data_IF_848339624349
#
_entry.id   IF_848339624349
#
_cell.length_a   1.000
_cell.length_b   1.000
_cell.length_c   1.000
_cell.angle_alpha   90.00
_cell.angle_beta   90.00
_cell.angle_gamma   90.00
#
_symmetry.space_group_name_H-M   'P 1'
#
loop_
_entity.id
_entity.type
_entity.pdbx_description
1 polymer ?
#
# COMPACT_ATOMS: atom_id res chain seq x y z
N UNK A 1 -30.34 -5.26 8.52
CA UNK A 1 -29.12 -4.77 7.29
C UNK A 1 -29.72 -5.26 5.98
N UNK A 2 -29.67 -4.44 4.77
CA UNK A 2 -30.21 -5.03 3.70
C UNK A 2 -29.30 -5.75 3.02
N UNK A 3 -29.35 -6.89 2.27
CA UNK A 3 -28.77 -7.87 1.42
C UNK A 3 -28.11 -6.92 0.94
N UNK A 4 -27.92 -6.04 -0.07
CA UNK A 4 -26.83 -5.28 -0.43
C UNK A 4 -26.21 -4.48 0.17
N UNK A 5 -26.10 -4.13 1.67
CA UNK A 5 -25.14 -3.32 2.68
C UNK A 5 -24.82 -4.94 3.32
N UNK A 6 -24.92 -5.62 3.23
CA UNK A 6 -24.18 -7.14 3.36
C UNK A 6 -23.04 -7.50 2.88
N UNK A 7 -23.66 -7.42 1.06
CA UNK A 7 -22.49 -7.32 0.37
C UNK A 7 -21.23 -6.24 0.49
N UNK A 8 -22.10 -4.87 0.36
CA UNK A 8 -21.11 -4.07 0.45
C UNK A 8 -19.76 -4.05 1.41
N UNK A 9 -20.25 -4.22 2.58
CA UNK A 9 -19.33 -4.68 3.53
C UNK A 9 -18.52 -5.68 3.74
N UNK A 10 -18.64 -7.38 2.94
CA UNK A 10 -17.84 -8.07 2.75
C UNK A 10 -16.94 -7.52 1.39
N UNK A 11 -17.25 -6.87 0.71
CA UNK A 11 -16.95 -6.50 -0.51
C UNK A 11 -15.66 -5.38 0.29
N UNK A 12 -15.79 -4.58 1.17
CA UNK A 12 -15.09 -3.81 1.64
C UNK A 12 -14.12 -4.41 2.31
N UNK A 13 -14.57 -4.92 3.17
CA UNK A 13 -13.34 -6.03 4.17
C UNK A 13 -12.41 -6.84 3.07
N UNK A 14 -12.94 -7.60 2.03
CA UNK A 14 -12.29 -8.53 1.32
C UNK A 14 -11.53 -7.87 0.57
N UNK A 15 -11.55 -6.19 0.09
CA UNK A 15 -10.83 -5.36 -0.39
C UNK A 15 -9.80 -5.10 0.93
N UNK A 16 -10.20 -4.40 1.70
CA UNK A 16 -8.74 -4.20 2.90
C UNK A 16 -8.35 -5.44 2.90
N UNK A 17 -8.51 -6.89 3.34
CA UNK A 17 -7.76 -7.68 3.67
C UNK A 17 -6.74 -8.35 2.47
N UNK A 18 -7.50 -8.14 0.96
CA UNK A 18 -6.15 -8.57 -0.07
C UNK A 18 -5.21 -7.62 -0.08
N UNK A 19 -5.48 -5.86 0.07
CA UNK A 19 -4.48 -5.47 -0.33
C UNK A 19 -4.05 -4.82 0.77
N UNK A 20 -4.02 -5.23 1.95
CA UNK A 20 -3.22 -5.38 3.40
C UNK A 20 -2.11 -6.42 3.66
N UNK A 21 -2.65 -7.66 2.66
CA UNK A 21 -1.88 -8.80 2.96
C UNK A 21 -1.87 -9.72 2.23
N UNK A 22 -2.67 -9.86 1.46
CA UNK A 22 -3.27 -10.81 0.06
C UNK A 22 -2.24 -10.22 -1.19
N UNK A 23 -1.37 -8.82 -1.54
CA UNK A 23 -0.91 -8.53 -2.00
C UNK A 23 0.79 -8.74 -1.43
N UNK A 24 1.03 -8.96 -0.27
CA UNK A 24 2.52 -9.07 0.10
C UNK A 24 3.43 -10.32 -0.47
N UNK A 25 3.07 -11.50 -0.91
CA UNK A 25 3.75 -12.19 -2.26
C UNK A 25 3.49 -11.31 -3.59
N UNK A 26 3.53 -10.95 -3.61
CA UNK A 26 3.21 -10.32 -5.28
C UNK A 26 4.37 -8.72 -4.67
N UNK A 27 4.06 -7.90 -3.47
CA UNK A 27 5.54 -7.29 -3.30
C UNK A 27 6.51 -7.89 -3.46
N UNK A 28 6.56 -8.90 -2.68
CA UNK A 28 8.14 -9.70 -2.22
C UNK A 28 8.50 -10.18 -3.44
N UNK A 29 7.95 -10.61 -4.33
CA UNK A 29 8.31 -11.04 -5.65
C UNK A 29 8.80 -9.53 -6.94
N UNK A 30 7.73 -8.55 -6.57
CA UNK A 30 8.02 -7.39 -6.95
C UNK A 30 9.73 -6.73 -7.04
N UNK A 31 9.62 -6.63 -5.38
CA UNK A 31 11.10 -5.96 -4.77
C UNK A 31 11.95 -7.26 -5.60
N UNK A 32 12.02 -8.16 -5.42
CA UNK A 32 13.30 -9.08 -5.90
C UNK A 32 13.35 -9.05 -7.77
N UNK A 33 12.45 -8.44 -8.15
CA UNK A 33 12.37 -8.15 -9.54
C UNK A 33 12.89 -7.67 -10.09
N UNK A 34 12.46 -5.68 -9.10
CA UNK A 34 13.52 -4.44 -8.91
C UNK A 34 14.22 -4.36 -8.79
N UNK A 35 14.54 -4.96 -7.75
CA UNK A 35 16.45 -5.15 -7.30
C UNK A 35 17.58 -5.49 -8.52
N UNK A 36 16.78 -7.04 -9.09
CA UNK A 36 17.67 -8.22 -10.10
C UNK A 36 17.90 -6.60 -11.34
N UNK A 37 16.90 -5.81 -11.54
CA UNK A 37 16.87 -5.05 -12.96
C UNK A 37 18.06 -4.43 -12.50
N UNK A 38 17.95 -3.45 -11.53
CA UNK A 38 18.47 -2.36 -10.68
C UNK A 38 19.92 -2.92 -11.23
N UNK A 39 20.28 -3.62 -10.69
CA UNK A 39 21.20 -5.29 -10.28
C UNK A 39 21.96 -5.43 -11.34
N UNK A 40 21.57 -5.23 -12.86
CA UNK A 40 21.96 -5.80 -14.17
C UNK A 40 21.84 -7.54 -13.85
N UNK A 41 20.64 -8.05 -12.75
CA UNK A 41 21.04 -9.68 -12.73
C UNK A 41 19.03 -9.90 -13.02
N UNK A 42 19.46 -11.43 -13.57
CA UNK A 42 17.64 -11.98 -13.45
C UNK A 42 17.23 -11.95 -11.79
N UNK A 43 15.65 -11.54 -11.40
CA UNK A 43 15.22 -11.96 -10.32
C UNK A 43 14.62 -13.38 -10.10
N UNK A 44 13.75 -13.78 -9.16
CA UNK A 44 13.41 -15.27 -9.38
C UNK A 44 12.73 -15.59 -10.93
N UNK A 45 13.30 -16.92 -10.87
CA UNK A 45 12.78 -17.23 -12.85
C UNK A 45 12.88 -18.73 -12.45
N UNK A 46 13.14 -19.47 -11.49
CA UNK A 46 13.23 -21.13 -11.46
C UNK A 46 12.01 -21.98 -10.84
N UNK A 47 11.68 -21.34 -9.59
CA UNK A 47 9.96 -21.86 -9.55
C UNK A 47 8.82 -21.77 -10.01
N UNK A 48 8.31 -23.20 -10.57
CA UNK A 48 7.44 -23.55 -11.70
C UNK A 48 6.39 -24.48 -10.81
N UNK A 49 5.02 -24.56 -10.88
CA UNK A 49 3.80 -25.23 -10.61
C UNK A 49 3.78 -26.02 -12.34
N UNK A 50 3.65 -27.05 -12.33
CA UNK A 50 3.67 -27.95 -14.07
C UNK A 50 4.14 -26.75 -14.81
N UNK A 51 3.73 -26.27 -16.07
CA UNK A 51 4.27 -25.41 -16.75
C UNK A 51 4.32 -24.04 -16.79
N UNK A 52 3.79 -23.58 -15.38
CA UNK A 52 3.60 -21.98 -15.26
C UNK A 52 4.71 -21.55 -14.18
N UNK A 53 5.13 -20.31 -14.53
CA UNK A 53 6.50 -20.14 -13.71
C UNK A 53 5.38 -18.42 -13.10
N UNK A 54 4.45 -17.69 -14.20
CA UNK A 54 3.91 -16.73 -14.16
C UNK A 54 5.38 -15.53 -13.64
N UNK A 55 6.11 -15.62 -14.97
CA UNK A 55 7.05 -14.81 -13.99
C UNK A 55 7.72 -14.34 -13.08
N UNK A 56 8.04 -15.77 -12.18
CA UNK A 56 8.57 -16.02 -10.72
C UNK A 56 7.94 -15.75 -9.85
N UNK A 57 6.41 -15.29 -9.77
CA UNK A 57 5.71 -14.80 -8.17
C UNK A 57 5.19 -16.50 -7.76
N UNK A 58 5.49 -17.30 -8.00
CA UNK A 58 5.91 -18.63 -7.64
C UNK A 58 6.66 -18.96 -6.65
N UNK A 59 7.77 -18.22 -6.42
CA UNK A 59 8.56 -18.37 -5.40
C UNK A 59 8.21 -17.65 -4.28
N UNK A 60 7.47 -16.77 -4.46
CA UNK A 60 7.13 -15.52 -2.96
C UNK A 60 5.92 -16.33 -2.57
N UNK A 61 5.10 -17.43 -2.85
CA UNK A 61 4.03 -18.37 -2.73
C UNK A 61 5.01 -19.63 -1.66
N UNK A 62 5.58 -19.90 -2.31
CA UNK A 62 6.83 -21.15 -2.12
C UNK A 62 7.19 -20.56 -0.79
N UNK A 63 7.82 -19.51 -0.38
CA UNK A 63 8.60 -19.09 0.49
C UNK A 63 7.43 -18.43 1.60
N UNK A 64 6.02 -18.01 1.54
CA UNK A 64 5.29 -18.21 2.37
C UNK A 64 4.89 -19.51 2.99
N UNK A 65 4.75 -20.52 2.08
CA UNK A 65 4.80 -22.21 2.18
C UNK A 65 5.63 -22.43 3.13
N UNK A 66 6.82 -22.46 2.59
CA UNK A 66 7.98 -22.59 3.26
C UNK A 66 7.97 -22.12 5.25
N UNK A 67 7.57 -20.95 5.04
CA UNK A 67 7.56 -20.79 6.76
C UNK A 67 6.33 -21.23 7.62
N UNK A 68 5.59 -21.98 6.83
CA UNK A 68 3.85 -22.18 7.47
C UNK A 68 4.48 -24.02 8.15
N UNK A 69 5.52 -24.57 6.70
CA UNK A 69 5.98 -25.63 7.00
C UNK A 69 7.04 -26.11 7.97
N UNK A 70 8.25 -25.00 8.41
CA UNK A 70 9.20 -25.07 8.79
C UNK A 70 8.65 -24.59 10.67
N UNK A 71 10.10 -26.04 10.88
CA UNK A 71 9.69 -25.75 12.65
C UNK A 71 10.51 -24.42 12.93
N UNK A 72 8.93 -24.14 14.08
CA UNK A 72 9.03 -23.01 14.90
C UNK A 72 9.95 -23.71 16.70
N UNK A 73 11.10 -23.19 15.78
CA UNK A 73 11.81 -23.51 17.23
C UNK A 73 11.86 -22.35 17.85
N UNK A 74 11.56 -22.57 19.88
CA UNK A 74 11.81 -21.22 20.45
C UNK A 74 13.38 -21.66 21.28
N UNK A 75 13.73 -20.60 21.79
CA UNK A 75 15.28 -20.77 22.41
C UNK A 75 15.35 -21.00 23.86
N UNK A 76 15.59 -22.21 24.55
CA UNK A 76 15.66 -22.38 26.01
C UNK A 76 16.09 -21.09 26.88
N UNK A 77 16.57 -20.30 26.41
CA UNK A 77 17.04 -19.29 27.18
C UNK A 77 15.69 -18.11 27.61
N UNK A 78 14.46 -18.03 26.82
CA UNK A 78 13.72 -17.29 26.33
C UNK A 78 12.65 -17.71 27.70
N UNK A 79 12.75 -16.76 28.69
CA UNK A 79 11.78 -16.79 30.08
C UNK A 79 10.36 -16.36 29.70
N UNK A 80 10.19 -15.33 29.19
CA UNK A 80 8.94 -14.80 28.45
C UNK A 80 8.06 -15.19 27.61
N UNK A 81 7.87 -16.71 27.53
CA UNK A 81 7.32 -17.17 25.64
C UNK A 81 5.90 -16.67 25.73
N UNK A 82 5.37 -16.25 26.11
CA UNK A 82 3.83 -15.46 25.93
C UNK A 82 4.02 -14.22 25.30
N UNK A 83 4.92 -13.56 25.99
CA UNK A 83 5.29 -12.31 24.90
C UNK A 83 6.02 -12.30 23.67
N UNK A 84 6.63 -13.41 23.88
CA UNK A 84 7.99 -13.86 22.21
C UNK A 84 6.65 -14.20 21.52
N UNK A 85 6.08 -14.78 21.67
CA UNK A 85 4.74 -15.26 20.80
C UNK A 85 3.78 -14.17 20.31
N UNK A 86 3.68 -13.42 21.30
CA UNK A 86 2.23 -12.64 20.55
C UNK A 86 2.73 -11.48 19.71
N UNK A 87 4.09 -11.01 20.77
CA UNK A 87 5.11 -9.79 19.84
C UNK A 87 5.01 -9.68 18.05
N UNK A 88 5.12 -10.56 17.23
CA UNK A 88 4.65 -10.80 15.69
C UNK A 88 3.60 -10.65 15.52
N UNK A 89 2.41 -11.04 16.09
CA UNK A 89 0.87 -10.67 15.68
C UNK A 89 0.50 -9.69 16.31
N UNK A 90 0.89 -8.86 17.25
CA UNK A 90 0.78 -7.47 17.42
C UNK A 90 1.10 -6.50 16.57
N UNK A 91 2.17 -6.64 15.39
CA UNK A 91 2.71 -6.01 15.08
C UNK A 91 1.75 -5.91 13.58
N UNK A 92 1.53 -7.51 13.30
CA UNK A 92 0.91 -7.37 12.11
C UNK A 92 -0.85 -7.15 12.36
N UNK A 93 -1.48 -7.28 13.47
CA UNK A 93 -2.51 -6.76 13.25
C UNK A 93 -3.13 -5.45 13.58
N UNK A 94 -1.76 -4.33 14.53
CA UNK A 94 -1.85 -2.95 13.82
C UNK A 94 -1.81 -2.54 12.81
N UNK A 95 -0.59 -3.02 11.87
CA UNK A 95 -0.77 -2.50 10.26
C UNK A 95 -1.50 -2.98 9.55
N UNK A 96 -2.08 -4.38 9.34
CA UNK A 96 -3.47 -4.80 9.10
C UNK A 96 -4.64 -3.95 9.45
N UNK A 97 -4.91 -3.43 10.77
CA UNK A 97 -6.13 -3.00 10.82
C UNK A 97 -5.70 -1.21 10.01
N UNK A 98 -4.97 -0.77 10.16
CA UNK A 98 -4.52 0.68 9.06
C UNK A 98 -5.32 0.59 8.22
N UNK A 99 -5.70 -0.21 7.16
CA UNK A 99 -6.28 -0.42 5.94
C UNK A 99 -8.03 -0.32 6.23
N UNK A 100 -8.50 -0.61 7.62
CA UNK A 100 -9.71 -0.51 7.87
C UNK A 100 -10.49 0.96 7.55
N UNK A 101 -9.73 2.16 7.68
CA UNK A 101 -10.60 3.65 7.25
C UNK A 101 -9.79 3.96 5.94
N UNK A 102 -9.41 3.16 4.92
CA UNK A 102 -8.74 3.93 3.81
C UNK A 102 -10.08 3.19 2.50
N UNK A 103 -10.72 4.54 2.10
CA UNK A 103 -11.88 4.71 1.15
C UNK A 103 -11.26 3.95 0.06
N UNK A 104 -11.50 2.88 -0.49
CA UNK A 104 -10.97 2.56 -1.99
C UNK A 104 -11.90 3.16 -3.36
N UNK A 105 -13.34 3.93 -2.94
CA UNK A 105 -13.47 4.39 -3.98
C UNK A 105 -14.68 5.63 -3.20
N UNK A 106 -15.56 6.34 -3.92
CA UNK A 106 -16.50 7.00 -3.50
C UNK A 106 -18.07 6.38 -3.14
N UNK A 107 -18.78 6.86 -2.04
CA UNK A 107 -20.43 6.10 -1.47
C UNK A 107 -21.34 5.62 -2.61
N UNK A 108 -21.24 4.56 -2.60
CA UNK A 108 -22.21 3.97 -4.06
C UNK A 108 -23.51 4.05 -3.12
N UNK A 109 -24.33 4.78 -4.56
CA UNK A 109 -25.89 4.99 -3.83
C UNK A 109 -26.32 3.36 -4.38
N UNK A 110 -27.53 2.42 -3.68
CA UNK A 110 -27.49 1.37 -4.09
C UNK A 110 -29.58 1.63 -3.62
N UNK A 111 -29.92 1.45 -4.62
CA UNK A 111 -31.61 1.26 -3.74
C UNK A 111 -31.71 2.70 -3.07
N UNK A 112 -31.19 3.68 -3.68
CA UNK A 112 -31.75 5.12 -2.75
C UNK A 112 -30.66 5.05 -1.25
N UNK A 113 -30.19 4.16 -0.90
CA UNK A 113 -29.24 4.14 0.07
C UNK A 113 -27.93 4.28 -0.63
N UNK A 114 -27.49 5.54 0.52
CA UNK A 114 -26.06 5.63 0.43
C UNK A 114 -25.00 4.12 1.43
N UNK A 115 -23.71 3.93 0.52
CA UNK A 115 -22.80 2.78 1.10
C UNK A 115 -21.57 3.46 1.32
N UNK A 116 -20.82 3.58 1.80
CA UNK A 116 -19.37 3.87 2.27
C UNK A 116 -18.44 2.39 1.99
N UNK A 117 -17.26 3.26 0.73
CA UNK A 117 -16.78 1.86 0.37
C UNK A 117 -15.48 1.58 0.77
N UNK A 118 -15.50 1.53 2.70
CA UNK A 118 -14.50 1.49 3.38
C UNK A 118 -14.83 0.34 4.37
N UNK A 119 -14.12 -0.33 4.70
CA UNK A 119 -14.15 -1.85 5.69
C UNK A 119 -15.04 -1.31 7.05
N UNK A 120 -14.40 -0.17 7.72
CA UNK A 120 -15.13 0.33 9.02
C UNK A 120 -15.33 1.47 8.92
N UNK A 121 -16.63 2.38 9.28
CA UNK A 121 -17.38 2.94 9.68
C UNK A 121 -16.47 4.08 10.93
N UNK A 122 -15.25 4.23 10.83
CA UNK A 122 -15.10 5.24 12.07
C UNK A 122 -15.22 6.69 12.07
N UNK A 123 -15.53 7.47 13.05
CA UNK A 123 -15.77 8.59 13.32
C UNK A 123 -14.16 9.00 13.64
N UNK A 124 -13.64 8.15 13.83
CA UNK A 124 -11.84 8.63 14.13
C UNK A 124 -11.45 8.80 12.69
N UNK A 125 -11.52 8.38 11.30
CA UNK A 125 -11.26 9.24 10.32
C UNK A 125 -9.54 8.54 10.03
N UNK A 126 -8.70 9.75 9.93
CA UNK A 126 -7.16 9.12 10.05
C UNK A 126 -7.02 9.18 11.19
N UNK A 127 -7.14 9.60 12.43
CA UNK A 127 -6.61 9.09 14.02
C UNK A 127 -6.77 7.54 14.16
N UNK A 128 -7.33 7.30 13.54
CA UNK A 128 -7.01 5.60 13.83
C UNK A 128 -5.57 5.38 12.95
N UNK A 129 -5.24 5.29 11.94
CA UNK A 129 -3.93 5.43 11.26
C UNK A 129 -2.88 5.34 12.24
N UNK A 130 -2.65 6.84 13.05
CA UNK A 130 -2.09 7.13 13.93
C UNK A 130 -2.02 5.93 14.97
N UNK A 131 -3.09 5.62 15.28
CA UNK A 131 -3.53 5.21 16.63
C UNK A 131 -2.55 3.59 16.47
N UNK A 132 -3.20 2.90 15.64
CA UNK A 132 -2.18 1.74 14.92
C UNK A 132 -1.01 1.64 14.62
N UNK A 133 -0.62 3.15 13.93
CA UNK A 133 1.34 3.09 13.39
C UNK A 133 1.84 3.00 15.20
N UNK A 134 1.45 4.29 15.92
CA UNK A 134 1.91 4.15 16.98
C UNK A 134 1.66 2.58 17.86
N UNK A 135 0.98 2.03 17.89
CA UNK A 135 0.93 0.68 19.22
C UNK A 135 1.22 -0.73 18.48
N UNK A 136 1.97 -0.55 16.89
CA UNK A 136 2.90 -1.45 16.38
C UNK A 136 4.27 -1.19 16.79
N UNK A 137 4.90 -0.81 17.55
CA UNK A 137 5.93 -0.22 18.38
C UNK A 137 6.23 -1.08 19.33
N UNK A 138 5.15 -1.48 19.82
CA UNK A 138 5.12 -2.10 21.35
C UNK A 138 5.41 -3.60 20.74
N UNK A 139 4.87 -4.23 19.88
CA UNK A 139 5.35 -4.96 19.22
C UNK A 139 6.85 -5.48 19.23
N UNK A 140 7.37 -4.58 18.53
CA UNK A 140 8.94 -4.18 18.23
C UNK A 140 9.66 -4.48 19.80
N UNK A 141 9.69 -3.78 20.77
CA UNK A 141 9.48 -3.59 21.75
C UNK A 141 9.63 -5.03 22.60
N UNK A 142 8.59 -5.58 22.53
CA UNK A 142 7.94 -6.75 23.27
C UNK A 142 8.90 -8.01 22.27
N UNK A 143 9.28 -7.91 21.26
CA UNK A 143 9.52 -8.72 20.36
C UNK A 143 11.61 -9.29 20.90
N UNK A 144 11.94 -7.69 21.40
CA UNK A 144 13.46 -7.52 21.51
C UNK A 144 13.56 -7.39 22.60
N UNK A 145 12.55 -7.36 23.69
CA UNK A 145 12.82 -7.42 25.18
C UNK A 145 12.86 -9.20 25.34
N UNK A 146 11.65 -9.71 24.75
CA UNK A 146 11.20 -11.26 25.19
C UNK A 146 12.12 -12.43 24.50
N UNK A 147 13.38 -11.82 23.67
CA UNK A 147 14.48 -12.24 22.76
C UNK A 147 15.39 -12.99 23.66
N UNK A 148 15.34 -12.10 25.01
CA UNK A 148 16.39 -12.48 25.99
C UNK A 148 17.88 -12.14 25.25
N UNK A 149 18.38 -11.86 24.05
CA UNK A 149 19.44 -11.45 23.05
C UNK A 149 19.84 -10.02 23.71
N UNK A 150 20.87 -9.73 23.86
CA UNK A 150 21.70 -8.15 24.27
C UNK A 150 21.51 -7.54 22.52
N UNK A 151 21.76 -7.81 21.42
CA UNK A 151 21.66 -7.45 19.99
C UNK A 151 19.65 -7.29 19.57
N UNK A 152 18.99 -8.51 20.48
CA UNK A 152 17.11 -8.12 20.40
C UNK A 152 17.01 -6.98 21.00
N UNK A 153 17.77 -6.74 22.10
CA UNK A 153 16.88 -5.23 23.04
C UNK A 153 17.51 -4.31 22.50
N UNK A 154 18.87 -4.21 22.16
CA UNK A 154 19.58 -2.76 21.13
C UNK A 154 18.61 -2.26 20.17
N UNK A 155 18.38 -3.54 19.48
CA UNK A 155 17.65 -3.15 17.84
C UNK A 155 16.32 -2.89 18.62
N UNK A 156 15.57 -3.55 19.55
CA UNK A 156 13.91 -3.02 19.85
C UNK A 156 14.24 -1.22 20.39
N UNK A 157 15.50 -1.25 21.26
CA UNK A 157 15.34 0.26 21.53
C UNK A 157 15.97 1.19 20.35
N UNK A 158 16.42 0.93 19.80
CA UNK A 158 16.70 1.87 18.20
C UNK A 158 15.47 1.77 17.30
N UNK A 159 14.75 1.32 17.10
CA UNK A 159 13.39 1.37 16.47
C UNK A 159 12.58 1.99 17.05
N UNK A 160 12.53 1.72 18.81
CA UNK A 160 11.27 2.31 19.18
C UNK A 160 11.71 4.01 19.05
N UNK A 161 12.97 4.33 19.29
CA UNK A 161 13.37 5.75 19.48
C UNK A 161 13.17 6.30 18.24
N UNK A 162 13.64 5.61 16.93
CA UNK A 162 13.04 6.35 15.85
C UNK A 162 11.57 6.20 15.39
N UNK A 163 10.88 5.23 15.87
CA UNK A 163 9.39 5.34 15.65
C UNK A 163 8.97 6.34 15.86
N UNK A 164 9.17 6.67 17.30
CA UNK A 164 8.49 7.89 17.95
C UNK A 164 8.93 9.55 17.35
N UNK A 165 10.31 9.63 17.27
CA UNK A 165 10.43 10.71 16.64
C UNK A 165 9.95 11.04 15.40
N UNK A 166 9.64 9.86 14.36
CA UNK A 166 9.44 10.16 13.17
C UNK A 166 7.27 10.24 13.02
N UNK A 167 6.82 9.85 14.15
CA UNK A 167 5.62 9.53 14.15
C UNK A 167 5.28 10.94 14.35
N UNK A 168 6.20 11.52 15.69
CA UNK A 168 5.48 12.97 16.47
C UNK A 168 5.21 14.10 15.13
N UNK A 169 6.69 14.14 14.16
CA UNK A 169 6.41 14.67 12.94
C UNK A 169 5.97 14.08 11.60
N UNK A 170 5.45 13.34 11.29
CA UNK A 170 4.29 12.69 10.63
C UNK A 170 2.90 13.28 11.38
N UNK A 171 2.50 13.40 12.57
CA UNK A 171 1.83 13.71 12.97
C UNK A 171 1.36 15.36 13.10
N UNK A 172 2.21 15.95 13.19
CA UNK A 172 2.22 17.55 13.11
C UNK A 172 2.16 18.00 11.63
N UNK A 173 2.88 17.30 10.52
CA UNK A 173 2.55 17.52 9.43
C UNK A 173 1.02 17.00 8.73
N UNK A 174 0.81 16.07 9.29
CA UNK A 174 -0.92 15.97 8.99
C UNK A 174 -1.86 16.61 9.90
N UNK A 175 -1.92 17.74 10.94
CA UNK A 175 -2.21 19.01 11.20
C UNK A 175 -2.21 19.88 10.26
N UNK A 176 -1.46 20.30 9.73
CA UNK A 176 -1.46 21.14 8.45
C UNK A 176 -2.87 20.27 7.22
N UNK A 177 -2.37 19.46 7.04
CA UNK A 177 -3.68 18.89 6.26
C UNK A 177 -4.93 19.10 6.79
N UNK A 178 -5.32 18.52 7.58
CA UNK A 178 -6.49 18.84 8.27
C UNK A 178 -7.05 20.17 8.48
N UNK A 179 -6.13 21.45 8.62
CA UNK A 179 -6.55 22.41 8.90
C UNK A 179 -6.91 22.92 7.30
N UNK A 180 -6.38 22.43 6.24
CA UNK A 180 -7.03 22.82 4.99
C UNK A 180 -7.95 22.36 4.35
N UNK A 181 -8.18 21.21 5.00
CA UNK A 181 -9.48 20.42 4.70
C UNK A 181 -10.77 20.28 5.37
N UNK A 182 -9.91 20.60 6.50
CA UNK A 182 -11.59 20.76 7.34
C UNK A 182 -11.83 19.69 7.91
N UNK A 183 -11.62 18.82 7.58
CA UNK A 183 -11.92 17.37 8.03
C UNK A 183 -11.23 16.30 8.91
N UNK A 184 -10.99 15.24 9.37
CA UNK A 184 -10.70 14.22 9.92
C UNK A 184 -10.78 12.99 8.95
N UNK A 185 -11.96 12.71 8.17
CA UNK A 185 -12.68 11.83 7.23
C UNK A 185 -11.94 11.61 6.41
N UNK A 186 -11.33 10.54 5.63
CA UNK A 186 -10.74 10.77 4.61
C UNK A 186 -11.63 10.35 3.13
N UNK A 187 -12.60 9.92 3.38
CA UNK A 187 -13.45 10.14 2.36
C UNK A 187 -13.71 11.97 2.21
N UNK A 188 -13.66 11.95 3.17
CA UNK A 188 -14.33 13.94 2.82
C UNK A 188 -12.76 15.02 2.20
N UNK A 189 -11.91 14.47 2.55
CA UNK A 189 -10.30 14.61 2.31
C UNK A 189 -10.14 14.60 0.57
N UNK A 190 -10.59 13.46 0.02
CA UNK A 190 -10.23 12.45 -0.89
C UNK A 190 -11.46 13.23 -1.64
N UNK A 191 -12.63 13.83 -1.48
CA UNK A 191 -13.84 14.78 -1.80
C UNK A 191 -13.33 15.83 -2.60
N UNK A 192 -12.89 16.23 -1.29
CA UNK A 192 -11.84 17.89 -1.32
C UNK A 192 -11.06 17.99 -2.74
N UNK A 193 -10.36 16.58 -2.96
CA UNK A 193 -9.35 16.76 -3.53
C UNK A 193 -10.15 16.70 -4.98
N UNK A 194 -10.80 16.27 -5.16
CA UNK A 194 -11.91 16.26 -6.77
C UNK A 194 -11.87 17.58 -7.60
N UNK A 195 -12.03 18.96 -6.64
CA UNK A 195 -11.58 20.22 -7.13
C UNK A 195 -10.77 20.41 -8.09
N UNK A 196 -10.54 21.67 -8.74
CA UNK A 196 -9.54 22.17 -9.24
C UNK A 196 -8.72 23.41 -8.82
N UNK A 197 -7.45 23.42 -8.19
CA UNK A 197 -6.59 24.37 -7.46
C UNK A 197 -6.60 25.31 -8.92
N UNK A 198 -7.21 26.91 -9.18
CA UNK A 198 -6.98 27.72 -9.75
C UNK A 198 -7.27 26.85 -11.32
N UNK A 199 -8.32 26.36 -11.52
CA UNK A 199 -8.86 25.51 -12.29
C UNK A 199 -7.78 25.08 -13.39
N UNK A 200 -6.56 24.71 -12.83
CA UNK A 200 -5.75 23.75 -14.06
C UNK A 200 -5.19 22.81 -13.43
N UNK A 201 -5.05 22.77 -12.00
CA UNK A 201 -3.94 22.11 -11.34
C UNK A 201 -5.51 21.49 -10.16
N UNK A 202 -5.45 19.30 -10.33
CA UNK A 202 -6.53 18.88 -9.41
C UNK A 202 -5.51 19.62 -7.82
N UNK A 203 -6.88 19.60 -6.96
CA UNK A 203 -6.45 20.23 -5.88
C UNK A 203 -5.84 18.58 -5.10
N UNK A 204 -4.90 18.30 -5.12
CA UNK A 204 -4.15 17.41 -4.48
C UNK A 204 -3.70 17.55 -3.52
N UNK A 205 -3.69 17.02 -2.27
CA UNK A 205 -2.57 17.32 -0.87
C UNK A 205 -0.91 17.75 -1.55
N UNK A 206 -0.18 16.90 -2.46
CA UNK A 206 0.38 17.16 -2.75
C UNK A 206 0.98 18.65 -3.34
N UNK A 207 -0.26 19.00 -4.08
CA UNK A 207 -0.05 20.81 -4.08
C UNK A 207 -0.09 21.50 -3.43
N UNK A 208 -1.35 21.25 -2.61
CA UNK A 208 -1.99 22.49 -1.37
C UNK A 208 -0.97 22.54 -0.45
N UNK A 209 -0.28 21.51 -0.27
CA UNK A 209 0.62 21.31 1.19
C UNK A 209 1.96 20.58 0.73
N UNK A 210 2.93 20.84 -0.56
CA UNK A 210 4.28 20.37 -0.65
C UNK A 210 4.79 19.83 0.73
N UNK A 211 5.37 21.10 1.82
CA UNK A 211 6.02 20.50 2.67
C UNK A 211 5.43 19.80 3.88
N UNK A 212 4.04 19.70 3.93
CA UNK A 212 3.67 18.64 4.46
C UNK A 212 3.89 17.12 3.80
N UNK A 213 3.78 17.25 2.94
CA UNK A 213 3.83 15.98 1.33
C UNK A 213 5.23 15.46 1.94
N UNK A 214 6.18 16.29 1.71
CA UNK A 214 7.17 15.66 2.10
C UNK A 214 7.78 15.31 3.05
N UNK A 215 7.74 16.02 4.34
CA UNK A 215 7.84 15.47 5.58
C UNK A 215 6.79 14.46 5.60
N UNK A 216 5.75 13.90 5.31
CA UNK A 216 4.68 12.75 5.68
C UNK A 216 5.55 11.58 5.17
N UNK A 217 5.72 11.89 3.70
CA UNK A 217 6.16 10.61 2.94
C UNK A 217 8.09 10.24 3.23
N UNK A 218 8.41 11.11 3.80
CA UNK A 218 10.11 10.30 4.85
C UNK A 218 9.54 9.88 6.29
N UNK A 219 8.47 10.38 6.50
CA UNK A 219 8.24 9.63 7.90
C UNK A 219 7.89 8.29 7.59
N UNK A 220 6.83 8.60 6.78
CA UNK A 220 6.07 7.46 6.36
C UNK A 220 7.11 6.22 5.63
N UNK A 221 8.31 6.53 5.31
CA UNK A 221 9.58 5.43 5.03
C UNK A 221 10.10 5.31 6.11
N UNK A 222 10.58 6.15 7.17
CA UNK A 222 11.46 5.70 8.17
C UNK A 222 10.69 4.80 9.27
N UNK A 223 9.47 5.00 9.06
CA UNK A 223 7.89 3.96 9.77
C UNK A 223 8.26 2.85 9.07
N UNK A 224 7.90 2.37 8.09
CA UNK A 224 7.92 1.35 7.63
C UNK A 224 9.55 0.11 8.09
N UNK A 225 10.35 0.78 8.76
CA UNK A 225 11.70 0.30 8.85
C UNK A 225 12.23 -0.71 7.46
N UNK A 226 12.52 0.06 6.39
CA UNK A 226 12.76 0.21 5.54
C UNK A 226 14.13 0.73 4.68
N UNK A 227 15.17 -0.30 4.53
CA UNK A 227 16.12 0.71 3.84
C UNK A 227 15.62 2.09 3.08
N UNK A 228 16.34 3.08 3.32
CA UNK A 228 17.12 3.77 4.19
C UNK A 228 17.23 3.84 5.57
N UNK A 229 16.16 3.56 5.81
CA UNK A 229 15.85 3.88 7.57
C UNK A 229 15.70 2.48 8.13
N UNK A 230 16.23 1.81 7.37
CA UNK A 230 16.59 -0.05 8.49
C UNK A 230 17.22 -0.30 9.73
N UNK A 231 17.25 0.67 10.75
CA UNK A 231 18.57 0.67 11.78
C UNK A 231 17.66 -0.42 12.73
N UNK A 232 16.32 -0.90 12.62
CA UNK A 232 16.25 -1.64 13.71
C UNK A 232 16.85 -2.82 13.88
N UNK A 233 16.91 -3.83 12.21
CA UNK A 233 17.70 -4.82 11.83
C UNK A 233 19.06 -4.68 11.51
N UNK A 234 19.46 -3.46 11.18
CA UNK A 234 21.04 -3.48 11.01
C UNK A 234 21.76 -4.27 10.83
N UNK A 235 22.05 -5.37 9.40
CA UNK A 235 22.98 -6.56 9.42
C UNK A 235 24.24 -6.32 10.06
N UNK A 236 25.07 -4.96 9.58
CA UNK A 236 26.18 -5.23 10.23
C UNK A 236 26.65 -4.62 11.61
N UNK A 237 25.56 -4.37 12.26
CA UNK A 237 25.45 -3.50 13.16
C UNK A 237 25.11 -4.23 15.05
N UNK A 238 23.92 -4.99 14.59
CA UNK A 238 22.98 -5.87 15.52
C UNK A 238 22.73 -7.13 14.65
N UNK A 239 23.09 -7.28 13.65
CA UNK A 239 23.04 -9.14 13.02
C UNK A 239 21.61 -9.01 12.28
N UNK A 240 20.30 -8.71 12.86
CA UNK A 240 19.45 -8.65 12.51
C UNK A 240 17.95 -8.31 13.81
N UNK A 241 18.66 -7.41 14.72
CA UNK A 241 18.03 -7.09 15.70
C UNK A 241 16.72 -8.02 16.17
N UNK A 242 15.96 -7.24 16.43
CA UNK A 242 14.80 -7.66 16.99
C UNK A 242 14.24 -9.51 16.21
N UNK A 243 14.50 -9.27 14.96
CA UNK A 243 14.32 -10.74 14.32
C UNK A 243 15.12 -12.00 14.93
N UNK A 244 16.03 -11.55 15.54
CA UNK A 244 17.14 -12.81 15.00
C UNK A 244 16.95 -14.08 16.26
N UNK A 245 16.23 -14.17 17.02
CA UNK A 245 15.78 -15.33 18.02
C UNK A 245 14.50 -16.25 17.26
N UNK A 246 13.91 -15.88 16.26
CA UNK A 246 12.65 -15.75 15.09
C UNK A 246 12.56 -16.69 14.30
N UNK A 247 11.71 -17.60 14.49
CA UNK A 247 11.65 -18.48 13.46
C UNK A 247 10.74 -18.87 12.86
N UNK A 248 10.68 -19.74 11.68
CA UNK A 248 9.43 -20.24 11.07
C UNK A 248 8.41 -19.05 10.45
N UNK A 249 7.07 -19.13 11.33
CA UNK A 249 5.43 -18.53 11.08
C UNK A 249 5.83 -16.97 11.94
N UNK A 250 6.69 -17.25 13.12
CA UNK A 250 6.52 -15.95 13.89
C UNK A 250 7.36 -14.72 12.84
N UNK A 251 8.61 -15.33 12.65
CA UNK A 251 9.58 -14.62 11.49
C UNK A 251 8.46 -14.14 10.34
N UNK A 252 7.87 -15.04 10.26
CA UNK A 252 6.81 -14.53 8.68
C UNK A 252 6.04 -13.45 9.01
N UNK A 253 5.50 -13.60 10.42
CA UNK A 253 4.84 -12.92 10.87
C UNK A 253 5.21 -11.04 10.58
N UNK A 254 6.30 -10.86 11.45
CA UNK A 254 6.70 -9.99 11.43
C UNK A 254 7.41 -9.27 9.65
N UNK A 255 8.02 -10.42 8.73
CA UNK A 255 8.26 -10.12 7.68
C UNK A 255 6.88 -9.52 7.16
N UNK A 256 5.77 -9.95 7.10
CA UNK A 256 4.72 -9.56 6.14
C UNK A 256 4.01 -8.56 6.61
N UNK A 257 4.51 -7.88 8.17
CA UNK A 257 3.93 -7.18 9.09
C UNK A 257 4.77 -5.51 8.39
N UNK A 258 6.12 -5.73 7.96
CA UNK A 258 6.70 -4.95 7.18
C UNK A 258 6.17 -4.28 5.69
N UNK A 259 5.47 -5.34 5.13
CA UNK A 259 4.95 -5.44 3.82
C UNK A 259 3.75 -4.51 3.98
N UNK A 260 2.63 -4.98 5.21
CA UNK A 260 1.56 -4.67 5.74
C UNK A 260 1.69 -2.82 5.34
N UNK A 261 2.70 -2.66 6.55
CA UNK A 261 2.91 -0.96 7.03
C UNK A 261 3.63 -0.31 5.46
N UNK A 262 4.35 -0.99 4.89
CA UNK A 262 4.38 -0.18 3.67
C UNK A 262 3.32 0.09 2.73
N UNK A 263 2.22 -0.98 2.96
CA UNK A 263 1.57 -0.56 1.95
C UNK A 263 0.27 0.08 2.50
N UNK A 264 -0.13 0.07 4.12
CA UNK A 264 -1.00 0.75 4.88
C UNK A 264 -0.23 2.61 4.31
N UNK A 265 0.54 2.91 4.55
CA UNK A 265 1.57 3.82 4.45
C UNK A 265 1.27 4.43 2.75
N UNK A 266 1.60 3.65 2.05
CA UNK A 266 1.25 4.22 0.70
C UNK A 266 -0.13 4.44 -0.05
N UNK A 267 -0.91 3.55 0.79
CA UNK A 267 -2.07 3.81 0.46
C UNK A 267 -3.08 4.72 1.28
N UNK A 268 -2.55 5.59 2.42
CA UNK A 268 -2.71 6.67 3.04
C UNK A 268 -1.84 7.26 2.58
N UNK A 269 -0.79 7.81 1.83
CA UNK A 269 0.28 8.87 1.26
C UNK A 269 -0.79 8.88 0.00
N UNK A 270 -1.70 7.89 -0.72
CA UNK A 270 -1.86 7.98 -1.77
C UNK A 270 -3.50 9.26 -1.98
N UNK A 271 -4.25 8.98 -0.42
CA UNK A 271 -5.56 9.07 -0.14
C UNK A 271 -5.13 10.37 0.30
N UNK A 272 -4.49 10.89 1.08
CA UNK A 272 -3.97 12.11 1.68
C UNK A 272 -3.70 13.11 0.57
N UNK A 273 -2.41 12.66 -0.44
CA UNK A 273 -1.90 13.40 -1.02
C UNK A 273 -1.82 13.50 -2.65
N UNK A 274 -2.32 12.54 -3.08
CA UNK A 274 -2.97 12.29 -4.23
C UNK A 274 -4.24 11.68 -4.91
N UNK A 275 -5.19 12.37 -4.49
CA UNK A 275 -6.69 12.08 -4.52
C UNK A 275 -7.15 10.99 -4.49
N UNK A 276 -6.71 10.21 -3.33
CA UNK A 276 -6.86 8.82 -3.25
C UNK A 276 -7.66 8.02 -4.59
N UNK A 277 -8.88 7.19 -4.44
CA UNK A 277 -9.84 6.86 -5.85
C UNK A 277 -10.00 7.87 -7.03
N UNK A 278 -10.19 8.96 -6.95
CA UNK A 278 -10.17 10.46 -8.30
C UNK A 278 -9.78 10.54 -9.13
N UNK A 279 -10.22 10.14 -10.19
CA UNK A 279 -9.07 10.84 -11.59
C UNK A 279 -8.89 12.16 -11.76
N UNK A 280 -7.52 12.69 -12.16
CA UNK A 280 -7.33 13.88 -12.76
C UNK A 280 -9.06 14.71 -13.18
N UNK A 281 -9.02 15.56 -12.58
CA UNK A 281 -10.29 16.54 -13.60
C UNK A 281 -11.69 15.82 -13.75
N UNK A 282 -11.74 14.70 -13.02
CA UNK A 282 -12.94 13.96 -13.12
C UNK A 282 -13.32 13.31 -12.17
N UNK A 283 -14.48 14.15 -11.67
CA UNK A 283 -15.11 14.42 -10.15
C UNK A 283 -16.06 13.08 -9.95
N UNK A 284 -16.73 12.56 -9.33
CA UNK A 284 -17.74 11.50 -9.17
C UNK A 284 -18.56 11.33 -9.49
N UNK A 285 -19.38 12.70 -9.92
CA UNK A 285 -20.43 12.78 -10.89
C UNK A 285 -19.92 13.18 -12.29
N UNK A 286 -19.19 14.11 -12.20
CA UNK A 286 -18.61 13.60 -13.75
C UNK A 286 -18.64 12.22 -14.30
N UNK A 287 -18.44 11.38 -14.02
CA UNK A 287 -17.68 10.37 -13.58
C UNK A 287 -19.18 9.61 -14.34
N UNK A 288 -19.92 9.92 -13.39
CA UNK A 288 -21.54 9.36 -13.53
C UNK A 288 -22.43 9.56 -14.29
N UNK A 289 -22.38 10.83 -14.80
CA UNK A 289 -23.34 11.56 -15.96
C UNK A 289 -22.48 11.22 -17.42
N UNK A 290 -21.24 10.65 -17.47
CA UNK A 290 -20.38 10.68 -18.98
C UNK A 290 -20.00 8.81 -18.96
N UNK A 291 -21.05 7.87 -18.32
CA UNK A 291 -20.17 6.53 -17.71
C UNK A 291 -20.19 5.99 -19.40
N UNK A 292 -21.16 6.08 -20.22
CA UNK A 292 -21.08 5.71 -21.62
C UNK A 292 -20.05 6.06 -22.10
N UNK A 293 -19.73 7.29 -22.22
CA UNK A 293 -18.01 7.36 -23.02
C UNK A 293 -17.30 6.63 -22.36
N UNK A 294 -16.87 6.43 -20.66
CA UNK A 294 -15.82 5.94 -19.84
C UNK A 294 -16.24 4.88 -20.76
N UNK A 295 -17.21 4.27 -20.80
CA UNK A 295 -16.93 2.56 -21.23
C UNK A 295 -16.72 2.67 -22.38
N UNK A 296 -16.82 3.28 -23.70
CA UNK A 296 -16.29 3.44 -25.08
C UNK A 296 -15.26 3.49 -24.75
N UNK A 297 -14.35 4.45 -24.11
CA UNK A 297 -12.84 4.80 -23.90
C UNK A 297 -12.11 3.42 -23.56
N UNK A 298 -12.65 2.86 -22.27
CA UNK A 298 -12.12 1.34 -21.78
C UNK A 298 -12.24 0.28 -22.69
N UNK A 299 -12.99 0.11 -24.03
CA UNK A 299 -13.67 -0.71 -24.89
C UNK A 299 -12.29 -0.70 -25.78
N UNK A 300 -11.98 0.93 -25.82
CA UNK A 300 -10.98 1.15 -27.31
C UNK A 300 -9.54 0.55 -26.52
N UNK A 301 -9.52 1.11 -25.33
CA UNK A 301 -7.98 1.26 -25.00
C UNK A 301 -7.74 -0.64 -24.85
N UNK A 302 -8.47 -1.08 -24.11
CA UNK A 302 -8.19 -2.57 -23.98
C UNK A 302 -7.59 -3.68 -24.79
N UNK A 303 -8.17 -3.87 -26.17
CA UNK A 303 -7.67 -4.59 -26.62
C UNK A 303 -5.72 -4.36 -27.65
N UNK A 304 -5.75 -2.38 -27.50
CA UNK A 304 -4.39 -1.97 -27.42
C UNK A 304 -3.46 -2.56 -26.66
N UNK A 305 -4.16 -2.08 -25.33
CA UNK A 305 -3.52 -2.65 -23.84
C UNK A 305 -2.84 -4.09 -23.55
N UNK A 306 -3.56 -5.09 -24.17
CA UNK A 306 -3.75 -6.79 -24.43
C UNK A 306 -2.79 -7.12 -25.52
N UNK A 307 -2.77 -6.24 -26.23
CA UNK A 307 -2.12 -5.96 -28.05
C UNK A 307 -0.23 -5.92 -27.37
N UNK A 308 -0.25 -4.63 -26.57
CA UNK A 308 1.04 -4.23 -26.34
C UNK A 308 1.34 -5.20 -25.33
N UNK A 309 0.45 -5.61 -24.06
CA UNK A 309 0.97 -6.36 -23.27
C UNK A 309 1.56 -7.75 -23.67
N UNK A 310 0.77 -8.54 -25.13
CA UNK A 310 0.98 -9.56 -25.46
C UNK A 310 2.30 -10.03 -26.02
N UNK A 311 2.62 -8.63 -26.86
CA UNK A 311 3.54 -8.32 -27.85
C UNK A 311 5.10 -8.29 -26.68
N UNK A 312 5.15 -7.59 -25.47
CA UNK A 312 5.84 -7.47 -24.57
C UNK A 312 6.08 -8.64 -23.71
N UNK A 313 5.69 -9.77 -24.06
CA UNK A 313 5.59 -11.22 -22.89
C UNK A 313 5.75 -12.03 -23.83
N UNK A 314 6.13 -11.86 -25.31
CA UNK A 314 6.71 -12.71 -26.60
C UNK A 314 8.11 -12.20 -26.93
N UNK A 315 8.59 -11.01 -26.90
CA UNK A 315 9.90 -10.35 -26.56
C UNK A 315 10.49 -11.01 -25.58
N UNK A 316 10.18 -10.78 -24.67
CA UNK A 316 10.89 -10.80 -23.22
C UNK A 316 10.46 -12.49 -22.39
N UNK A 317 9.84 -13.34 -22.79
CA UNK A 317 10.16 -14.76 -22.53
C UNK A 317 10.01 -15.78 -23.79
N UNK A 318 10.93 -15.06 -24.22
CA UNK A 318 11.30 -15.78 -26.34
C UNK A 318 12.79 -16.96 -25.82
N UNK A 319 12.21 -18.05 -25.83
CA UNK A 319 13.72 -19.23 -25.84
C UNK A 319 13.96 -19.88 -27.07
N UNK A 320 15.32 -20.58 -27.56
CA UNK A 320 15.32 -21.20 -28.98
C UNK A 320 14.53 -22.40 -29.16
N UNK A 321 14.26 -22.97 -27.73
CA UNK A 321 13.46 -24.48 -27.68
C UNK A 321 11.84 -23.67 -27.88
N UNK A 322 11.25 -24.23 -28.54
CA UNK A 322 9.96 -24.71 -28.69
C UNK A 322 9.56 -25.27 -27.70
N UNK A 323 10.37 -26.69 -27.15
CA UNK A 323 9.42 -27.86 -26.60
C UNK A 323 9.72 -26.90 -24.57
N UNK A 324 10.64 -25.98 -24.36
CA UNK A 324 10.98 -25.27 -23.11
C UNK A 324 9.65 -24.91 -22.49
N UNK A 325 9.54 -25.10 -21.31
CA UNK A 325 8.41 -24.66 -20.47
C UNK A 325 8.35 -23.41 -20.37
N UNK A 326 9.33 -22.29 -20.94
CA UNK A 326 8.94 -20.61 -20.91
C UNK A 326 8.32 -20.62 -22.21
N UNK A 327 8.69 -21.42 -23.16
CA UNK A 327 7.68 -21.07 -24.79
C UNK A 327 6.45 -21.58 -24.48
N UNK A 328 5.55 -22.66 -24.00
CA UNK A 328 4.41 -23.22 -23.65
C UNK A 328 3.80 -22.02 -22.72
N UNK A 329 4.24 -21.43 -21.51
CA UNK A 329 4.07 -20.71 -20.57
C UNK A 329 3.40 -19.47 -21.33
N UNK A 330 4.31 -19.03 -21.99
CA UNK A 330 3.55 -17.98 -23.02
C UNK A 330 2.80 -17.83 -23.87
N UNK A 331 3.06 -19.29 -24.79
CA UNK A 331 1.37 -19.13 -25.55
C UNK A 331 0.43 -19.59 -24.55
N UNK A 332 0.36 -19.72 -23.78
CA UNK A 332 -0.71 -20.31 -22.49
C UNK A 332 -1.45 -18.58 -21.92
N UNK A 333 -0.29 -17.87 -21.34
CA UNK A 333 -0.55 -16.71 -21.11
C UNK A 333 -1.20 -15.83 -22.61
N UNK A 334 -0.33 -15.43 -23.18
CA UNK A 334 -1.08 -15.14 -24.55
C UNK A 334 -2.77 -15.52 -24.71
N UNK A 335 -2.87 -16.64 -24.59
CA UNK A 335 -4.55 -17.06 -24.59
C UNK A 335 -5.21 -16.79 -23.79
N UNK A 336 -4.60 -16.70 -22.55
CA UNK A 336 -5.32 -16.88 -21.59
C UNK A 336 -5.63 -15.10 -21.16
N UNK A 337 -4.87 -13.81 -21.89
CA UNK A 337 -5.59 -12.69 -21.31
C UNK A 337 -5.71 -11.87 -23.15
N UNK A 338 -5.91 -12.99 -24.28
CA UNK A 338 -6.70 -12.52 -24.96
C UNK A 338 -7.92 -13.12 -24.98
N UNK A 339 -8.44 -14.51 -24.58
CA UNK A 339 -9.63 -14.76 -23.84
C UNK A 339 -10.49 -13.75 -22.89
N UNK A 340 -9.44 -13.25 -21.74
CA UNK A 340 -10.08 -12.56 -20.74
C UNK A 340 -10.31 -11.20 -21.50
N UNK A 341 -9.38 -10.73 -22.13
CA UNK A 341 -10.12 -9.29 -23.13
C UNK A 341 -10.94 -9.32 -24.00
N UNK A 342 -11.47 -10.22 -24.45
CA UNK A 342 -12.27 -10.64 -25.82
C UNK A 342 -13.57 -10.62 -24.83
N UNK A 343 -13.82 -11.08 -23.42
CA UNK A 343 -14.80 -11.75 -22.54
C UNK A 343 -15.17 -10.11 -21.75
N UNK A 344 -14.17 -9.56 -21.40
CA UNK A 344 -14.21 -8.12 -21.19
C UNK A 344 -15.00 -7.29 -21.78
N UNK A 345 -14.23 -6.94 -23.47
CA UNK A 345 -14.99 -6.61 -24.67
C UNK A 345 -16.74 -6.70 -24.30
N UNK A 346 -16.28 -8.17 -24.84
CA UNK A 346 -17.93 -8.39 -25.11
C UNK A 346 -18.86 -7.92 -23.50
N UNK A 347 -18.17 -7.91 -22.59
CA UNK A 347 -19.51 -7.67 -21.32
C UNK A 347 -19.62 -6.26 -21.08
N UNK A 348 -18.07 -5.17 -21.56
CA UNK A 348 -18.75 -3.82 -21.71
C UNK A 348 -19.58 -3.63 -23.07
N UNK A 349 -19.29 -4.16 -24.16
CA UNK A 349 -20.37 -4.15 -25.06
C UNK A 349 -21.66 -4.29 -24.96
N UNK A 350 -21.90 -5.28 -23.97
CA UNK A 350 -23.17 -5.74 -23.66
C UNK A 350 -23.87 -4.75 -22.63
N UNK A 351 -22.91 -4.62 -21.54
CA UNK A 351 -23.25 -3.20 -20.79
C UNK A 351 -23.82 -2.12 -21.48
N UNK A 352 -22.93 -1.37 -22.74
CA UNK A 352 -23.47 -0.55 -23.78
C UNK A 352 -24.80 -0.40 -23.57
N UNK A 353 -25.03 -1.92 -24.57
CA UNK A 353 -26.00 -2.20 -25.74
C UNK A 353 -27.62 -2.30 -24.60
N UNK A 354 -27.49 -2.40 -23.26
CA UNK A 354 -28.53 -2.58 -22.25
C UNK A 354 -28.84 -1.19 -21.56
N UNK A 355 -27.71 -0.15 -21.62
CA UNK A 355 -27.48 0.83 -20.65
C UNK A 355 -27.56 0.48 -19.04
N UNK A 356 -26.71 1.11 -18.47
CA UNK A 356 -26.79 1.39 -17.17
C UNK A 356 -27.73 1.60 -16.48
N UNK A 357 -28.71 1.59 -15.53
CA UNK A 357 -29.59 1.93 -14.50
C UNK A 357 -28.85 2.84 -13.65
N UNK A 358 -29.12 4.02 -12.29
CA UNK A 358 -28.90 4.15 -11.30
C UNK A 358 -27.84 3.32 -10.43
N UNK A 359 -28.34 2.17 -10.34
CA UNK A 359 -27.40 1.52 -9.50
C UNK A 359 -25.93 0.77 -10.06
N UNK A 360 -26.41 0.37 -11.11
CA UNK A 360 -25.09 0.11 -12.37
C UNK A 360 -24.07 1.11 -12.53
N UNK A 361 -24.46 2.26 -12.93
CA UNK A 361 -23.89 3.30 -12.94
C UNK A 361 -22.69 4.02 -11.83
N UNK A 362 -23.43 3.33 -10.87
CA UNK A 362 -22.72 4.15 -9.25
C UNK A 362 -21.85 2.73 -8.98
N UNK A 363 -22.29 1.05 -9.36
CA UNK A 363 -21.39 0.26 -9.10
C UNK A 363 -20.05 0.38 -9.92
N UNK A 364 -20.42 0.66 -11.27
CA UNK A 364 -19.17 1.12 -12.74
C UNK A 364 -18.22 2.12 -12.25
N UNK A 365 -19.01 3.24 -11.91
CA UNK A 365 -17.92 4.30 -11.06
C UNK A 365 -16.76 3.35 -9.90
N UNK A 366 -17.64 2.84 -9.21
CA UNK A 366 -17.07 2.17 -8.17
C UNK A 366 -15.61 1.54 -8.43
N UNK A 367 -15.95 0.98 -9.68
CA UNK A 367 -14.85 -0.14 -10.11
C UNK A 367 -13.70 0.80 -10.45
N UNK A 368 -14.27 1.56 -11.12
CA UNK A 368 -13.28 2.30 -11.76
C UNK A 368 -11.79 3.15 -10.76
N UNK A 369 -13.27 3.97 -9.88
CA UNK A 369 -12.06 3.85 -9.05
C UNK A 369 -11.94 3.17 -8.19
N UNK A 370 -11.69 1.94 -7.90
CA UNK A 370 -10.91 1.14 -6.90
C UNK A 370 -9.97 0.58 -7.86
N UNK A 371 -9.95 0.74 -9.09
CA UNK A 371 -8.73 0.41 -10.21
C UNK A 371 -7.41 1.90 -10.30
N UNK A 372 -8.12 2.79 -10.64
CA UNK A 372 -7.44 3.96 -10.02
C UNK A 372 -6.45 4.19 -8.68
N UNK A 373 -7.15 3.94 -7.49
CA UNK A 373 -6.72 4.08 -6.14
C UNK A 373 -5.57 2.83 -6.24
N UNK A 374 -5.64 1.73 -7.19
CA UNK A 374 -4.88 0.58 -7.03
C UNK A 374 -3.64 0.90 -7.93
N UNK A 375 -3.78 1.81 -9.12
CA UNK A 375 -2.74 1.70 -9.51
C UNK A 375 -1.98 2.99 -8.93
N UNK A 376 -2.53 4.02 -8.66
CA UNK A 376 -1.77 5.09 -7.74
C UNK A 376 -1.04 4.42 -6.46
N UNK A 377 -1.72 3.61 -5.91
CA UNK A 377 -1.12 2.62 -4.78
C UNK A 377 -0.12 2.01 -4.83
N UNK A 378 0.02 1.14 -6.17
CA UNK A 378 1.29 0.58 -6.77
C UNK A 378 2.11 0.86 -7.29
N UNK A 379 1.82 2.26 -7.69
CA UNK A 379 2.92 3.31 -8.15
C UNK A 379 4.12 3.88 -6.83
N UNK A 380 2.96 4.72 -5.45
CA UNK A 380 3.54 4.54 -4.68
C UNK A 380 4.58 3.49 -3.92
N UNK A 381 3.53 2.19 -3.60
CA UNK A 381 4.50 0.73 -3.26
C UNK A 381 6.18 0.72 -4.32
N UNK A 382 6.06 0.98 -5.91
CA UNK A 382 7.25 1.23 -6.67
C UNK A 382 8.06 2.39 -6.26
N UNK A 383 7.58 3.56 -5.72
CA UNK A 383 8.28 4.82 -5.06
C UNK A 383 9.22 4.01 -3.93
N UNK A 384 8.51 2.99 -2.62
CA UNK A 384 9.21 2.63 -2.04
C UNK A 384 9.99 1.55 -2.09
N UNK A 385 9.65 0.47 -3.05
CA UNK A 385 11.09 -0.05 -3.54
C UNK A 385 11.98 0.44 -4.44
N UNK A 386 11.84 1.72 -4.81
CA UNK A 386 12.90 2.32 -5.85
C UNK A 386 14.02 2.85 -5.37
N UNK A 387 13.06 3.66 -4.39
CA UNK A 387 13.73 4.88 -3.04
C UNK A 387 14.90 3.52 -2.31
N UNK A 388 14.53 2.24 -1.83
CA UNK A 388 15.69 1.54 -0.92
C UNK A 388 16.74 0.78 -2.28
N UNK A 389 16.65 1.15 -3.48
CA UNK A 389 17.90 0.91 -4.37
C UNK A 389 18.88 2.23 -4.74
N UNK A 390 18.45 3.40 -4.71
CA UNK A 390 18.97 4.16 -5.14
C UNK A 390 20.01 5.15 -3.71
N UNK A 391 18.95 5.13 -2.39
CA UNK A 391 19.59 6.06 -1.65
C UNK A 391 20.35 5.13 -0.82
N UNK A 392 21.63 5.86 -0.42
CA UNK A 392 22.42 5.20 0.63
C UNK A 392 21.65 5.14 2.00
N UNK A 393 22.60 4.01 2.73
CA UNK A 393 21.60 3.45 4.53
C UNK A 393 22.16 5.00 5.03
N UNK A 394 21.34 5.37 6.09
CA UNK A 394 21.76 6.74 6.77
C UNK A 394 21.95 6.07 8.37
N UNK A 395 22.96 6.32 8.93
CA UNK A 395 23.72 5.73 10.29
C UNK A 395 22.71 6.36 11.19
N UNK A 396 22.35 5.78 12.40
CA UNK A 396 21.83 6.39 13.63
C UNK A 396 21.86 7.84 13.64
N UNK A 397 22.69 8.11 14.16
CA UNK A 397 22.74 9.49 14.77
C UNK A 397 22.39 10.48 13.71
N UNK A 398 22.30 10.46 12.26
CA UNK A 398 22.22 11.05 11.11
C UNK A 398 20.78 11.12 11.11
N UNK A 399 19.68 9.99 11.41
CA UNK A 399 18.21 9.37 11.29
C UNK A 399 17.32 10.11 12.60
N UNK A 400 18.55 10.30 14.04
CA UNK A 400 17.75 10.98 14.99
C UNK A 400 17.92 12.27 15.06
N UNK A 401 19.01 13.09 14.15
CA UNK A 401 19.05 14.17 13.89
C UNK A 401 18.06 14.76 12.83
N UNK A 402 18.04 14.06 11.84
CA UNK A 402 16.66 14.47 10.89
C UNK A 402 15.17 14.74 11.28
N UNK A 403 15.02 13.66 12.20
CA UNK A 403 13.48 14.13 13.09
C UNK A 403 13.57 14.73 13.84
N UNK A 404 14.69 14.66 14.68
CA UNK A 404 14.09 15.83 15.32
C UNK A 404 14.68 17.36 15.24
N UNK A 405 15.45 17.24 14.41
CA UNK A 405 16.22 19.26 14.01
C UNK A 405 15.83 19.59 13.21
N UNK A 406 15.38 19.10 11.82
CA UNK A 406 14.57 19.12 10.67
C UNK A 406 13.25 18.81 10.67
N UNK A 407 13.12 17.66 10.78
CA UNK A 407 11.56 17.73 10.43
C UNK A 407 10.44 18.07 11.49
N UNK A 408 10.86 18.09 12.37
CA UNK A 408 9.87 18.33 13.66
C UNK A 408 9.89 20.08 13.60
N UNK A 409 10.96 21.43 13.43
CA UNK A 409 10.82 22.15 13.25
C UNK A 409 10.08 22.86 12.07
N UNK A 410 10.62 21.70 11.18
CA UNK A 410 9.86 21.78 9.74
C UNK A 410 8.08 21.69 9.75
N UNK A 411 7.88 20.73 10.34
CA UNK A 411 6.41 20.49 10.46
C UNK A 411 5.37 21.88 11.06
N UNK A 412 5.92 21.99 12.30
CA UNK A 412 5.97 23.34 13.35
C UNK A 412 5.66 24.40 12.14
N UNK A 413 6.76 24.79 11.59
CA UNK A 413 6.75 25.53 10.67
C UNK A 413 5.45 25.58 9.81
N UNK A 414 5.28 24.57 8.98
CA UNK A 414 3.99 24.14 8.25
C UNK A 414 2.99 24.78 8.34
N UNK A 415 2.73 24.59 9.73
CA UNK A 415 1.34 24.65 10.60
C UNK A 415 0.72 25.87 10.43
N UNK A 416 2.13 26.77 10.88
CA UNK A 416 2.30 27.87 11.35
C UNK A 416 1.59 28.85 9.89
N UNK A 417 2.60 28.16 8.73
CA UNK A 417 2.37 29.33 7.21
C UNK A 417 1.02 28.83 6.90
N UNK A 418 0.41 27.42 7.13
CA UNK A 418 -0.80 27.21 6.82
C UNK A 418 -2.09 27.97 7.76
N UNK A 419 -1.80 27.88 8.69
CA UNK A 419 -2.77 28.46 9.73
C UNK A 419 -2.75 30.18 9.48
N UNK A 420 -1.71 30.58 8.89
CA UNK A 420 -2.10 32.45 8.49
C UNK A 420 -2.45 32.52 7.08
N UNK A 421 -2.07 31.15 5.93
CA UNK A 421 -2.64 31.03 4.48
C UNK A 421 -4.31 31.54 5.18
N UNK A 422 -4.80 30.54 5.77
CA UNK A 422 -6.17 30.32 5.96
C UNK A 422 -6.58 31.56 6.33
N UNK A 423 -6.25 31.93 7.43
CA UNK A 423 -6.95 33.75 8.02
C UNK A 423 -6.53 34.23 7.20
N UNK A 424 -5.68 34.43 6.57
CA UNK A 424 -5.74 35.41 5.54
C UNK A 424 -6.56 35.70 3.80
N UNK A 425 -6.85 34.39 3.48
CA UNK A 425 -7.68 33.97 2.39
C UNK A 425 -8.67 33.62 2.81
N UNK A 426 -9.84 33.75 4.09
CA UNK A 426 -11.06 33.39 4.27
C UNK A 426 -11.13 31.99 3.89
N UNK A 427 -10.14 31.25 3.35
CA UNK A 427 -10.56 29.35 3.33
C UNK A 427 -10.62 28.94 4.09
#
# INVERSE_FOLDING_TARGET
>A
MNTASIIVIIVNILLAVVLAVGLTPVFVWWERRIAGFIQDRSGPNRCHIGPMRLGGLIQSLADMLKLVFKEDFTPGHIKYKFMFTIAPSIVFVCYFLTFAVIPFADNVVIDGQSHSMQALPMQLGIMWFLAYAGLSVYGIILGGYASGSKYGLLGAIRASAQVISYEASMALALISMLLTYGSIHLNDIVHFQGGTFWEIIPSWGAFMQPLAAIIFIVCAFAETNRTPFDIAEGESEIVAGYHTEYSAMRFGLFQVSEFAAMAGASAIIVTLFFGGYQIPWLDTQTLKANIDIVIIVLMALLPIKIYIFTKWIKKNNNWYDKKDIRAKETGILVKAFWTIGIVSFIALGALLATGLGENGSSIAVAVIQVVTFLVKFLMMVFVFMWVRWTLLRFRYDQLQMLGWKVLLPLSLLNIIITASVIVLTGM
#
